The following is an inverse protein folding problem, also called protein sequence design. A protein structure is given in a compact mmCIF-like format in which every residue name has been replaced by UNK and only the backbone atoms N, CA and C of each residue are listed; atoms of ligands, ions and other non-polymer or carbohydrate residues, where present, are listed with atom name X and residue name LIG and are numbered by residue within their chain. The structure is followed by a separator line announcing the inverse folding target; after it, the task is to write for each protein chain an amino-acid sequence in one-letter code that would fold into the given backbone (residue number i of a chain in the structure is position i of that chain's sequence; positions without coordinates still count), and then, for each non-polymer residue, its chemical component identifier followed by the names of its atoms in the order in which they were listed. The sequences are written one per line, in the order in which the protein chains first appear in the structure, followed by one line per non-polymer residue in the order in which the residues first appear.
data_IF_307905640346
#
_entry.id   IF_307905640346
#
_cell.length_a   1.000
_cell.length_b   1.000
_cell.length_c   1.000
_cell.angle_alpha   90.00
_cell.angle_beta   90.00
_cell.angle_gamma   90.00
#
_symmetry.space_group_name_H-M   'P 1'
#
loop_
_entity.id
_entity.type
_entity.pdbx_description
1 polymer ?
#
# COMPACT_ATOMS: atom_id res chain seq x y z
N UNK A 1 -15.44 -18.05 12.96
CA UNK A 1 -15.57 -18.03 11.28
C UNK A 1 -13.88 -16.91 11.02
N UNK A 2 -13.62 -16.94 10.07
CA UNK A 2 -12.32 -16.39 9.70
C UNK A 2 -12.64 -15.49 8.42
N UNK A 3 -12.93 -14.12 9.00
CA UNK A 3 -13.53 -12.85 8.50
C UNK A 3 -13.10 -12.74 6.80
N UNK A 4 -13.42 -13.10 5.58
CA UNK A 4 -13.02 -12.18 4.84
C UNK A 4 -13.08 -11.18 4.20
N UNK A 5 -11.96 -10.66 4.01
CA UNK A 5 -11.79 -8.91 3.79
C UNK A 5 -12.43 -8.60 2.58
N UNK A 6 -11.54 -9.42 1.51
CA UNK A 6 -11.74 -9.52 -0.36
C UNK A 6 -11.45 -10.44 -0.83
N UNK A 7 -12.35 -11.08 -1.89
CA UNK A 7 -12.39 -12.40 -2.44
C UNK A 7 -12.71 -11.51 -3.99
N UNK A 8 -11.86 -12.65 -4.96
CA UNK A 8 -11.98 -12.38 -6.39
C UNK A 8 -12.61 -13.78 -6.96
N UNK A 9 -13.53 -13.90 -7.88
CA UNK A 9 -13.75 -14.99 -8.49
C UNK A 9 -12.79 -15.03 -9.76
N UNK A 10 -11.59 -14.07 -9.70
CA UNK A 10 -10.99 -13.94 -10.83
C UNK A 10 -11.70 -12.46 -11.69
N UNK A 11 -10.76 -11.73 -12.55
CA UNK A 11 -10.99 -10.93 -13.15
C UNK A 11 -9.86 -10.08 -14.11
N UNK A 12 -10.87 -9.16 -14.88
CA UNK A 12 -9.30 -8.67 -15.69
C UNK A 12 -9.67 -7.22 -16.21
N UNK A 13 -8.85 -6.47 -15.80
CA UNK A 13 -8.56 -5.31 -16.05
C UNK A 13 -7.14 -4.97 -17.53
N UNK A 14 -7.69 -4.40 -18.34
CA UNK A 14 -6.85 -3.82 -19.42
C UNK A 14 -6.59 -5.18 -20.09
N UNK A 15 -5.28 -5.48 -20.16
CA UNK A 15 -4.83 -7.32 -20.92
C UNK A 15 -4.55 -7.55 -19.81
N UNK A 16 -4.84 -7.84 -18.60
CA UNK A 16 -4.49 -8.73 -17.65
C UNK A 16 -5.22 -9.39 -17.01
N UNK A 17 -5.38 -10.71 -16.45
CA UNK A 17 -6.18 -11.30 -16.06
C UNK A 17 -5.71 -11.48 -14.77
N UNK A 18 -6.58 -12.06 -13.31
CA UNK A 18 -5.99 -11.77 -12.12
C UNK A 18 -6.97 -13.09 -11.87
N UNK A 19 -6.05 -14.21 -11.15
CA UNK A 19 -6.52 -15.20 -10.79
C UNK A 19 -7.74 -15.24 -9.55
N UNK A 20 -8.20 -16.18 -9.62
CA UNK A 20 -8.97 -16.20 -8.25
C UNK A 20 -8.50 -16.24 -6.83
N UNK A 21 -9.19 -15.44 -5.81
CA UNK A 21 -8.79 -15.27 -4.37
C UNK A 21 -9.23 -15.10 -3.55
N UNK A 22 -8.63 -15.10 -2.16
CA UNK A 22 -9.31 -14.56 -1.10
C UNK A 22 -8.25 -14.05 -0.10
N UNK A 23 -8.04 -13.08 0.60
CA UNK A 23 -7.46 -12.35 1.91
C UNK A 23 -8.72 -12.11 3.08
N UNK A 24 -7.79 -12.77 3.64
CA UNK A 24 -8.78 -12.69 5.66
C UNK A 24 -7.80 -11.64 6.37
N UNK A 25 -7.97 -11.51 7.59
CA UNK A 25 -7.59 -11.14 8.66
C UNK A 25 -6.28 -12.23 8.88
N UNK A 26 -5.24 -11.32 8.98
CA UNK A 26 -3.41 -12.51 9.61
C UNK A 26 -3.14 -13.08 7.70
N UNK A 27 -3.84 -12.06 7.18
CA UNK A 27 -3.08 -12.97 5.72
C UNK A 27 -2.67 -11.53 4.97
N UNK A 28 -1.70 -11.90 4.15
CA UNK A 28 -0.51 -11.44 3.42
C UNK A 28 -0.78 -11.77 2.06
N UNK A 29 -1.10 -11.02 0.64
CA UNK A 29 -1.14 -11.51 -0.52
C UNK A 29 -0.36 -10.57 -1.55
N UNK A 30 0.50 -11.26 -1.97
CA UNK A 30 1.64 -10.44 -3.34
C UNK A 30 0.36 -10.92 -4.72
N UNK A 31 0.00 -9.59 -5.31
CA UNK A 31 -0.10 -9.62 -6.76
C UNK A 31 1.45 -9.40 -7.47
N UNK A 32 1.74 -10.51 -8.25
CA UNK A 32 3.37 -9.33 -8.82
C UNK A 32 3.04 -9.98 -10.35
N UNK A 33 3.25 -8.33 -10.87
CA UNK A 33 3.41 -8.46 -12.10
C UNK A 33 4.76 -8.33 -12.49
N UNK A 34 5.21 -9.64 -13.86
CA UNK A 34 6.24 -9.77 -14.52
C UNK A 34 6.32 -8.95 -15.73
N UNK A 35 6.06 -7.61 -15.54
CA UNK A 35 6.36 -6.66 -16.91
C UNK A 35 7.58 -6.08 -16.65
N UNK A 36 8.20 -5.22 -17.57
CA UNK A 36 9.40 -4.68 -17.59
C UNK A 36 9.03 -3.23 -17.85
N UNK A 37 7.49 -2.91 -17.57
CA UNK A 37 6.82 -1.42 -17.57
C UNK A 37 5.96 -1.39 -16.36
N UNK A 38 6.37 -0.04 -15.79
CA UNK A 38 5.46 0.34 -14.28
C UNK A 38 4.38 0.66 -15.29
N UNK A 39 3.01 0.44 -15.35
CA UNK A 39 2.02 0.82 -15.76
C UNK A 39 1.35 1.72 -14.48
N UNK A 40 1.75 2.85 -14.11
CA UNK A 40 0.89 3.63 -13.18
C UNK A 40 -0.72 3.41 -13.54
N UNK A 41 -0.80 3.43 -14.57
CA UNK A 41 -2.59 3.43 -14.78
C UNK A 41 -3.32 2.32 -14.02
N UNK A 42 -2.85 1.37 -14.47
CA UNK A 42 -3.01 -0.37 -14.27
C UNK A 42 -3.02 -0.52 -12.41
N UNK A 43 -1.79 0.72 -11.66
CA UNK A 43 -2.06 0.44 -10.78
C UNK A 43 -2.77 1.24 -9.94
N UNK A 44 -3.54 2.68 -10.17
CA UNK A 44 -4.31 3.21 -10.06
C UNK A 44 -6.04 2.86 -10.35
N UNK A 45 -5.97 1.72 -11.78
CA UNK A 45 -7.08 1.37 -11.76
C UNK A 45 -7.00 -0.37 -10.35
N UNK A 46 -6.07 -1.03 -10.20
CA UNK A 46 -6.52 -1.69 -9.20
C UNK A 46 -6.19 -1.18 -7.74
N UNK A 47 -5.94 -0.79 -7.11
CA UNK A 47 -5.95 0.30 -5.78
C UNK A 47 -7.69 0.92 -6.42
N UNK A 48 -8.25 1.35 -7.07
CA UNK A 48 -9.64 2.08 -6.79
C UNK A 48 -10.66 0.10 -6.84
N UNK A 49 -10.46 -0.49 -7.43
CA UNK A 49 -11.12 -1.90 -7.74
C UNK A 49 -10.72 -2.40 -6.91
N UNK A 50 -9.79 -2.98 -5.68
CA UNK A 50 -9.49 -3.38 -4.93
C UNK A 50 -9.68 -2.99 -2.99
N UNK A 51 -9.56 -1.76 -3.73
CA UNK A 51 -10.46 -1.13 -2.19
C UNK A 51 -11.78 -1.01 -2.22
N UNK A 52 -12.49 -1.16 -3.43
CA UNK A 52 -14.13 -1.11 -3.38
C UNK A 52 -14.24 0.28 -3.76
N UNK A 53 -13.58 1.23 -4.39
CA UNK A 53 -13.65 2.52 -4.96
C UNK A 53 -14.54 2.50 -6.00
N UNK A 54 -14.43 1.71 -7.40
CA UNK A 54 -14.85 1.01 -8.46
C UNK A 54 -15.33 -0.40 -8.52
N UNK A 55 -16.79 -0.51 -8.76
CA UNK A 55 -16.82 -2.13 -8.80
C UNK A 55 -16.12 -2.30 -9.79
N UNK A 56 -16.51 -4.26 -10.16
CA UNK A 56 -15.22 -5.12 -10.70
C UNK A 56 -16.45 -6.31 -10.39
N UNK A 57 -16.72 -6.95 -11.57
CA UNK A 57 -17.54 -8.30 -12.03
C UNK A 57 -16.20 -9.25 -11.26
N UNK A 58 -16.62 -9.96 -10.40
CA UNK A 58 -15.73 -10.70 -9.94
C UNK A 58 -15.25 -10.60 -8.64
N UNK A 59 -15.26 -8.94 -8.15
CA UNK A 59 -14.32 -8.71 -7.11
C UNK A 59 -15.51 -8.24 -6.09
N UNK A 60 -15.56 -8.50 -4.46
CA UNK A 60 -16.24 -8.62 -3.63
C UNK A 60 -15.17 -7.95 -2.81
N UNK A 61 -15.41 -6.50 -1.87
CA UNK A 61 -15.06 -5.86 -0.53
C UNK A 61 -16.00 -6.24 0.59
N UNK A 62 -15.65 -7.06 1.28
CA UNK A 62 -15.96 -7.23 2.45
C UNK A 62 -16.48 -6.37 3.48
N UNK A 63 -14.75 -6.12 3.73
CA UNK A 63 -14.49 -4.70 5.05
C UNK A 63 -13.61 -3.47 3.98
N UNK A 64 -13.39 -2.22 4.95
CA UNK A 64 -13.20 -1.90 4.32
C UNK A 64 -11.45 -1.53 4.07
N UNK A 65 -10.92 -1.24 3.16
CA UNK A 65 -9.31 -1.66 2.77
C UNK A 65 -8.87 -0.64 2.57
N UNK A 66 -7.71 0.21 2.83
CA UNK A 66 -7.27 1.60 2.83
C UNK A 66 -5.84 1.51 1.43
N UNK A 67 -6.36 2.09 0.77
CA UNK A 67 -5.10 2.60 -0.45
C UNK A 67 -4.05 3.06 0.06
N UNK A 68 -2.68 2.58 0.19
CA UNK A 68 -1.38 3.84 0.43
C UNK A 68 -1.24 3.80 -0.89
N UNK A 69 -1.77 5.67 -0.39
CA UNK A 69 -1.45 6.39 -2.28
C UNK A 69 -0.46 7.43 -1.37
N UNK A 70 1.32 7.63 -1.53
CA UNK A 70 1.94 8.26 -1.35
C UNK A 70 1.87 9.28 -2.05
N UNK A 71 2.12 10.77 -1.10
CA UNK A 71 1.57 12.28 -1.26
C UNK A 71 2.24 12.36 -2.95
N UNK A 72 1.97 12.99 -4.19
CA UNK A 72 2.46 13.67 -5.51
C UNK A 72 3.24 14.77 -5.35
N UNK A 73 4.49 15.18 -5.77
CA UNK A 73 4.95 16.40 -5.55
C UNK A 73 4.36 16.88 -7.26
N UNK A 74 3.64 17.86 -6.49
CA UNK A 74 3.23 18.67 -7.82
C UNK A 74 4.44 19.47 -8.19
N UNK A 75 4.97 19.64 -9.30
CA UNK A 75 5.80 21.02 -9.50
C UNK A 75 5.26 22.19 -9.87
N UNK A 76 6.12 23.88 -9.20
CA UNK A 76 5.36 24.74 -9.80
C UNK A 76 5.10 25.62 -8.25
N UNK A 77 4.38 26.94 -7.81
CA UNK A 77 4.02 27.61 -6.86
C UNK A 77 3.12 27.17 -6.05
N UNK A 78 2.54 25.83 -6.11
CA UNK A 78 1.80 24.79 -5.23
C UNK A 78 2.94 24.34 -4.08
N UNK A 79 4.18 24.15 -4.54
CA UNK A 79 5.23 23.87 -3.79
C UNK A 79 4.95 25.02 -2.36
N UNK A 80 4.61 25.96 -2.44
CA UNK A 80 4.66 26.88 -1.54
C UNK A 80 3.16 26.72 -0.53
N UNK A 81 1.80 26.13 -0.92
CA UNK A 81 0.91 25.54 -0.60
C UNK A 81 1.03 24.11 0.01
N UNK A 82 2.45 23.29 0.05
CA UNK A 82 2.46 21.98 0.21
C UNK A 82 2.37 21.73 1.94
N UNK A 83 1.69 20.62 2.35
CA UNK A 83 1.29 20.02 3.90
C UNK A 83 3.13 20.09 4.08
N UNK A 84 3.52 20.49 5.42
CA UNK A 84 4.54 19.44 6.41
C UNK A 84 3.97 18.11 6.31
N UNK A 85 5.09 16.98 6.91
CA UNK A 85 5.07 15.89 7.33
C UNK A 85 4.08 15.34 8.22
N UNK A 86 4.23 16.73 9.63
CA UNK A 86 2.95 16.64 10.55
C UNK A 86 1.50 16.99 9.81
N UNK A 87 1.26 18.01 9.26
CA UNK A 87 0.00 18.26 8.93
C UNK A 87 -0.27 17.38 8.06
N UNK A 88 0.11 16.58 7.07
CA UNK A 88 -0.26 15.72 6.21
C UNK A 88 -0.49 14.53 7.35
N UNK A 89 -0.05 13.64 8.44
CA UNK A 89 -0.42 12.80 8.81
C UNK A 89 -1.62 13.15 10.12
N UNK A 90 -1.70 14.62 10.91
CA UNK A 90 -2.94 15.09 11.13
C UNK A 90 -3.94 14.44 9.68
N UNK A 91 -3.98 15.13 8.94
CA UNK A 91 -5.39 15.02 7.80
C UNK A 91 -5.48 13.89 7.63
N UNK A 92 -4.60 12.96 7.14
CA UNK A 92 -4.68 12.11 6.44
C UNK A 92 -4.79 10.73 7.50
N UNK A 93 -4.70 11.01 8.74
CA UNK A 93 -4.80 9.69 10.20
C UNK A 93 -5.95 10.53 10.71
N UNK A 94 -5.04 9.31 12.41
CA UNK A 94 -6.53 9.30 13.27
C UNK A 94 -5.17 9.67 14.76
N UNK A 95 -4.22 9.97 14.49
CA UNK A 95 -3.08 10.05 14.98
C UNK A 95 -3.58 11.44 16.27
N UNK A 96 -3.32 11.05 17.72
CA UNK A 96 -2.95 12.38 17.95
C UNK A 96 -2.04 12.76 17.71
N UNK A 97 -1.57 14.01 18.44
CA UNK A 97 -0.32 14.91 18.10
C UNK A 97 1.09 14.41 19.04
N UNK A 98 1.15 13.85 19.70
CA UNK A 98 2.00 13.35 20.48
C UNK A 98 2.79 12.28 19.82
N UNK A 99 1.51 10.97 19.36
CA UNK A 99 1.70 10.06 18.37
C UNK A 99 2.56 10.29 17.11
N UNK A 100 1.90 11.49 16.65
CA UNK A 100 2.83 12.25 15.06
C UNK A 100 4.22 12.43 15.51
N UNK A 101 4.46 12.70 16.25
CA UNK A 101 5.62 13.95 16.46
C UNK A 101 6.95 12.38 16.97
N UNK A 102 6.12 10.67 17.73
CA UNK A 102 6.87 9.71 18.17
C UNK A 102 7.07 8.98 16.81
N UNK A 103 5.83 9.48 16.02
CA UNK A 103 6.19 8.59 14.79
C UNK A 103 7.11 9.12 13.38
N UNK A 104 7.36 10.25 13.35
CA UNK A 104 8.20 11.08 12.90
C UNK A 104 9.55 11.22 12.92
N UNK A 105 9.66 10.70 14.31
CA UNK A 105 11.23 10.65 15.45
C UNK A 105 11.73 9.29 14.76
N UNK A 106 10.39 8.28 15.02
CA UNK A 106 11.20 7.44 14.69
C UNK A 106 11.14 6.70 13.07
N UNK A 107 10.82 7.92 12.15
CA UNK A 107 10.88 7.55 10.87
C UNK A 107 12.06 8.42 10.47
N UNK A 108 12.90 9.71 10.88
CA UNK A 108 13.54 9.81 11.05
C UNK A 108 13.17 11.30 10.05
N UNK A 109 12.48 11.18 10.17
CA UNK A 109 11.46 12.70 9.64
C UNK A 109 11.38 14.32 10.16
N UNK A 110 12.04 15.27 9.93
CA UNK A 110 11.40 16.53 10.11
C UNK A 110 9.67 16.65 10.32
N UNK A 111 9.25 16.99 11.49
CA UNK A 111 8.00 17.88 11.31
C UNK A 111 7.56 18.67 10.42
N UNK A 112 8.16 19.49 10.63
CA UNK A 112 8.34 21.02 8.99
C UNK A 112 8.62 20.72 8.15
N UNK A 113 9.34 19.92 7.99
CA UNK A 113 9.35 19.40 6.39
C UNK A 113 8.63 19.21 5.33
N UNK A 114 8.27 20.02 4.55
CA UNK A 114 7.75 19.95 3.34
C UNK A 114 7.67 18.30 2.94
N UNK A 115 6.63 17.66 2.62
CA UNK A 115 6.41 16.47 2.17
C UNK A 115 7.01 16.33 0.60
N UNK A 116 6.77 17.33 -0.07
CA UNK A 116 7.60 17.35 -1.31
C UNK A 116 9.15 17.52 -1.22
N UNK A 117 9.32 17.74 -0.39
CA UNK A 117 11.07 17.08 -0.15
C UNK A 117 11.66 15.90 0.94
N UNK A 118 10.85 15.44 0.83
CA UNK A 118 11.00 14.30 1.32
C UNK A 118 10.75 13.01 0.07
N UNK A 119 11.88 12.21 0.03
CA UNK A 119 12.29 10.77 -1.07
C UNK A 119 10.79 10.06 -1.36
N UNK A 120 10.76 9.18 -2.23
CA UNK A 120 10.08 8.69 -2.51
C UNK A 120 9.54 7.53 -1.42
N UNK A 121 10.73 6.77 -1.07
CA UNK A 121 10.37 6.12 0.33
C UNK A 121 9.91 6.51 1.52
N UNK A 122 10.50 7.71 1.72
CA UNK A 122 9.65 8.29 3.21
C UNK A 122 8.57 8.87 2.94
N UNK A 123 8.18 9.32 1.93
CA UNK A 123 6.93 9.54 1.10
C UNK A 123 5.85 8.22 1.55
N UNK A 124 6.65 7.25 1.16
CA UNK A 124 5.24 6.20 0.83
C UNK A 124 5.00 5.63 2.25
N UNK A 125 6.20 5.42 3.30
CA UNK A 125 5.95 5.45 4.68
C UNK A 125 5.49 6.06 5.57
N UNK A 126 5.18 7.58 4.96
CA UNK A 126 4.29 8.36 6.06
C UNK A 126 2.90 7.91 5.63
N UNK A 127 2.60 7.44 3.97
CA UNK A 127 1.36 7.22 3.57
C UNK A 127 0.86 6.21 4.03
N UNK A 128 1.75 5.07 4.17
CA UNK A 128 1.48 3.82 4.68
C UNK A 128 1.22 3.96 6.35
N UNK A 129 1.93 4.35 7.05
CA UNK A 129 1.37 4.81 8.51
C UNK A 129 0.30 5.56 8.67
N UNK A 130 -0.33 6.27 7.80
CA UNK A 130 -1.34 6.84 7.56
C UNK A 130 -2.59 5.97 7.46
N UNK A 131 -2.26 5.72 6.32
CA UNK A 131 -3.46 4.09 6.01
C UNK A 131 -4.10 3.48 6.58
N UNK A 132 -3.05 2.68 8.00
CA UNK A 132 -2.76 1.83 8.93
C UNK A 132 -3.63 1.98 10.09
N UNK A 133 -3.59 3.68 10.64
CA UNK A 133 -4.30 4.29 11.29
C UNK A 133 -5.52 4.13 11.52
N UNK A 134 -5.75 4.29 10.43
CA UNK A 134 -7.68 4.60 9.61
C UNK A 134 -8.16 3.00 9.49
N UNK A 135 -7.31 2.06 9.00
CA UNK A 135 -7.89 0.26 8.97
C UNK A 135 -6.45 -0.05 9.03
N UNK A 136 -6.81 -1.66 9.38
CA UNK A 136 -5.05 -2.11 9.12
C UNK A 136 -5.54 -3.18 8.08
N UNK A 137 -6.32 -3.16 7.57
CA UNK A 137 -6.20 -3.61 5.97
C UNK A 137 -6.02 -2.50 5.15
N UNK A 138 -4.90 -3.29 4.06
CA UNK A 138 -4.33 -2.23 3.40
C UNK A 138 -4.14 -2.55 2.16
N UNK A 139 -3.87 -1.55 1.27
CA UNK A 139 -3.73 -2.05 -0.41
C UNK A 139 -2.19 -1.35 -0.29
N UNK A 140 -1.16 -1.88 -0.89
CA UNK A 140 0.31 -1.17 -0.93
C UNK A 140 0.82 -1.56 -2.38
N UNK A 141 0.93 -0.51 -3.46
CA UNK A 141 2.33 -0.86 -4.20
C UNK A 141 3.60 -0.67 -3.76
N UNK A 142 4.58 -1.40 -4.17
CA UNK A 142 6.46 -1.68 -3.97
C UNK A 142 6.52 -0.74 -5.40
N UNK A 143 5.65 -0.40 -6.68
CA UNK A 143 6.66 0.64 -7.68
C UNK A 143 7.34 1.80 -6.97
N UNK A 144 8.32 2.26 -7.63
CA UNK A 144 9.05 3.47 -7.49
C UNK A 144 9.82 3.77 -5.97
N UNK A 145 9.64 2.59 -5.10
CA UNK A 145 10.81 2.17 -3.87
C UNK A 145 11.78 1.43 -4.47
N UNK A 146 12.81 1.61 -3.42
CA UNK A 146 14.06 1.23 -3.61
C UNK A 146 14.18 -0.07 -2.86
N UNK A 147 15.41 -0.81 -3.09
CA UNK A 147 15.25 -2.52 -1.99
C UNK A 147 15.13 -1.88 -0.41
N UNK A 148 15.73 -0.65 -0.02
CA UNK A 148 16.01 -0.30 1.60
C UNK A 148 13.96 0.19 2.24
N UNK A 149 13.70 0.76 0.89
CA UNK A 149 12.48 1.42 0.97
C UNK A 149 11.03 0.05 1.50
N UNK A 150 11.59 -1.22 0.74
CA UNK A 150 10.60 -2.41 0.78
C UNK A 150 10.46 -2.64 1.77
N UNK A 151 12.20 -3.04 2.39
CA UNK A 151 12.44 -4.08 3.67
C UNK A 151 12.01 -3.26 4.50
N UNK A 152 11.99 -1.62 4.73
CA UNK A 152 11.07 -0.27 5.63
C UNK A 152 9.57 -0.72 6.04
N UNK A 153 8.98 -1.05 4.15
CA UNK A 153 7.33 -1.38 3.99
C UNK A 153 7.15 -2.27 5.04
N UNK A 154 7.80 -3.74 4.86
CA UNK A 154 7.84 -5.00 5.23
C UNK A 154 7.94 -4.85 6.62
N UNK A 155 8.77 -4.37 7.02
CA UNK A 155 8.68 -4.37 8.58
C UNK A 155 7.56 -3.54 8.96
N UNK A 156 7.01 -2.45 8.81
CA UNK A 156 5.64 -2.26 8.77
C UNK A 156 4.43 -2.97 8.96
N UNK A 157 4.84 -3.95 7.85
CA UNK A 157 3.32 -5.07 7.49
C UNK A 157 3.39 -5.99 8.31
N UNK A 158 4.55 -6.46 8.72
CA UNK A 158 4.84 -7.46 9.70
C UNK A 158 4.16 -7.16 11.26
N UNK A 159 4.43 -6.11 11.82
CA UNK A 159 3.42 -5.40 13.10
C UNK A 159 2.10 -5.31 13.13
N UNK A 160 1.36 -5.00 11.58
CA UNK A 160 -0.15 -5.07 11.40
C UNK A 160 -0.46 -6.48 11.16
N UNK A 161 0.02 -7.38 10.41
CA UNK A 161 -0.33 -8.66 9.95
C UNK A 161 -1.48 -9.37 10.57
N UNK A 162 -1.32 -9.75 11.84
CA UNK A 162 -1.67 -10.74 12.44
C UNK A 162 -3.29 -9.51 13.16
N UNK A 163 -3.28 -8.29 12.87
CA UNK A 163 -4.81 -7.64 13.36
C UNK A 163 -4.99 -6.73 11.76
N UNK A 164 -4.82 -7.23 10.67
CA UNK A 164 -5.28 -6.93 9.28
C UNK A 164 -5.34 -8.01 7.88
N UNK A 165 -5.51 -7.57 6.95
CA UNK A 165 -4.92 -7.98 5.90
C UNK A 165 -4.38 -6.84 4.68
N UNK A 166 -3.35 -7.66 4.29
CA UNK A 166 -1.96 -6.82 3.57
C UNK A 166 -2.16 -7.35 1.98
N UNK A 167 -2.57 -6.33 1.26
CA UNK A 167 -2.07 -6.90 -0.18
C UNK A 167 -1.35 -5.83 -0.84
N UNK A 168 -0.32 -6.42 -1.11
CA UNK A 168 1.14 -5.84 -2.04
C UNK A 168 0.85 -6.00 -4.00
N UNK A 169 1.48 -4.74 -4.39
CA UNK A 169 0.77 -4.81 -5.77
C UNK A 169 2.42 -4.97 -5.99
N UNK A 170 3.31 -5.48 -6.22
CA UNK A 170 4.80 -5.39 -6.82
C UNK A 170 5.00 -5.81 -7.83
N UNK A 171 5.30 -4.78 -8.43
CA UNK A 171 5.65 -4.75 -10.07
C UNK A 171 7.38 -5.13 -9.87
N UNK A 172 7.64 -6.04 -10.63
CA UNK A 172 9.21 -6.89 -10.60
C UNK A 172 10.63 -6.06 -10.72
N UNK A 173 10.71 -5.38 -9.58
CA UNK A 173 11.98 -4.84 -9.55
C UNK A 173 12.88 -5.85 -8.26
N UNK A 174 11.57 -6.53 -7.47
CA UNK A 174 11.50 -7.41 -6.55
C UNK A 174 11.94 -8.94 -7.08
N UNK A 175 12.79 -9.54 -7.55
CA UNK A 175 13.20 -10.76 -8.00
C UNK A 175 14.15 -11.23 -7.14
N UNK A 176 13.67 -12.02 -6.13
CA UNK A 176 14.55 -12.80 -5.82
C UNK A 176 14.81 -12.72 -4.30
N UNK A 177 13.87 -12.65 -3.52
CA UNK A 177 13.85 -13.02 -2.04
C UNK A 177 12.25 -13.15 -1.83
N UNK A 178 12.02 -14.55 -1.67
CA UNK A 178 10.63 -14.92 -1.16
C UNK A 178 11.45 -14.62 0.46
N UNK A 179 10.82 -13.29 0.96
CA UNK A 179 11.00 -13.00 2.70
C UNK A 179 9.17 -13.62 2.96
N UNK A 180 10.04 -14.48 4.34
CA UNK A 180 8.67 -15.22 4.89
C UNK A 180 8.00 -13.63 5.93
N UNK A 181 7.22 -13.16 6.02
CA UNK A 181 6.35 -12.62 6.91
C UNK A 181 6.28 -13.23 8.01
N UNK A 182 7.49 -13.63 8.98
CA UNK A 182 7.18 -14.47 10.02
C UNK A 182 6.00 -13.55 10.63
N UNK A 183 4.22 -15.55 11.20
CA UNK A 183 3.31 -14.80 11.31
C UNK A 183 1.88 -14.63 10.57
N UNK A 184 2.90 -14.65 9.26
CA UNK A 184 1.78 -14.02 8.70
C UNK A 184 1.09 -15.21 7.06
N UNK A 185 0.06 -15.81 7.53
CA UNK A 185 -0.38 -16.68 5.92
C UNK A 185 -0.26 -15.70 4.51
N UNK A 186 0.77 -16.08 3.91
CA UNK A 186 1.64 -15.59 2.69
C UNK A 186 0.92 -16.21 1.60
N UNK A 187 0.49 -15.51 0.85
CA UNK A 187 -0.65 -16.19 -0.70
C UNK A 187 0.26 -15.18 -1.83
N UNK A 188 0.27 -16.16 -3.04
CA UNK A 188 0.94 -15.07 -4.36
C UNK A 188 -0.19 -15.62 -5.18
N UNK A 189 -0.23 -14.48 -5.89
CA UNK A 189 -1.30 -14.94 -7.32
C UNK A 189 -0.30 -14.55 -8.79
N UNK A 190 -0.38 -14.80 -9.30
CA UNK A 190 -0.04 -14.89 -10.74
C UNK A 190 -0.75 -14.17 -11.50
N UNK A 191 -0.47 -13.18 -12.55
CA UNK A 191 -0.84 -12.32 -13.34
C UNK A 191 -0.73 -12.93 -14.63
N UNK A 192 -1.64 -13.12 -15.49
CA UNK A 192 -1.43 -13.61 -17.06
C UNK A 192 -2.03 -12.36 -17.80
N UNK A 193 -0.98 -11.73 -19.12
CA UNK A 193 -0.94 -11.20 -19.77
C UNK A 193 -1.87 -11.85 -21.25
N UNK A 194 -2.77 -11.30 -21.75
CA UNK A 194 -3.69 -11.53 -22.31
C UNK A 194 -3.57 -11.04 -24.30
#
# INVERSE_FOLDING_TARGET
METTILSSSGFTIDNFYFESFDISKGEYLSIDFYTSHHDFKLEEKLLEVLSGKKKMNGVRVNSKINPVVAPIAKPGPAFLSNKTSFQYLLENGTFLKEEIFSLLKKMNIEPNVNIYRLGANERRLLALEAAISLSKNIIISTSGIDYNGIDEVRRVIQRICDDGAVLEISFATSRGREYLIDGARYKRIAVKEL
#
